data_IF_812164847592
#
_entry.id   IF_812164847592
#
_cell.length_a   1.000
_cell.length_b   1.000
_cell.length_c   1.000
_cell.angle_alpha   90.00
_cell.angle_beta   90.00
_cell.angle_gamma   90.00
#
_symmetry.space_group_name_H-M   'P 1'
#
loop_
_entity.id
_entity.type
_entity.pdbx_description
1 polymer ?
#
# COMPACT_ATOMS: atom_id res chain seq x y z
N UNK A 1 -7.53 -6.55 1.55
CA UNK A 1 -7.33 -5.49 0.07
C UNK A 1 -5.86 -4.66 1.00
N UNK A 2 -4.73 -4.48 -0.36
CA UNK A 2 -3.68 -3.56 -0.19
C UNK A 2 -4.02 -2.52 -1.36
N UNK A 3 -4.05 -1.26 -0.68
CA UNK A 3 -3.58 -0.18 -1.98
C UNK A 3 -2.48 -0.20 -2.45
N UNK A 4 -2.46 0.79 -3.72
CA UNK A 4 -1.17 1.20 -4.28
C UNK A 4 -0.59 2.03 -4.01
N UNK A 5 -0.87 2.80 -2.95
CA UNK A 5 -0.33 3.53 -1.75
C UNK A 5 0.98 3.34 -0.86
N UNK A 6 -0.09 2.17 -0.34
CA UNK A 6 -0.32 1.18 0.78
C UNK A 6 1.33 0.07 0.16
N UNK A 7 1.62 -0.36 -1.01
CA UNK A 7 2.62 -1.13 -1.80
C UNK A 7 3.40 -0.47 -1.93
N UNK A 8 3.54 0.86 -2.29
CA UNK A 8 4.58 1.95 -2.47
C UNK A 8 5.09 2.50 -1.21
N UNK A 9 4.44 2.61 -0.01
CA UNK A 9 4.98 3.20 0.89
C UNK A 9 6.27 1.66 1.20
N UNK A 10 5.10 0.45 1.70
CA UNK A 10 6.13 -0.81 1.91
C UNK A 10 7.45 -0.97 0.74
N UNK A 11 7.50 -0.44 -0.44
CA UNK A 11 8.48 -0.62 -1.12
C UNK A 11 9.47 0.50 -0.60
N UNK A 12 8.95 1.95 -0.37
CA UNK A 12 10.16 2.76 -0.19
C UNK A 12 10.79 2.37 1.82
N UNK A 13 9.51 2.30 2.09
CA UNK A 13 10.06 1.80 3.64
C UNK A 13 11.26 0.63 3.75
N UNK A 14 11.34 -0.31 3.00
CA UNK A 14 11.99 -1.69 2.52
C UNK A 14 13.02 -1.47 1.91
N UNK A 15 13.55 -0.16 0.84
CA UNK A 15 14.58 -0.08 0.35
C UNK A 15 15.56 1.26 1.43
N UNK A 16 14.90 2.09 2.14
CA UNK A 16 15.25 2.67 3.22
C UNK A 16 15.91 2.51 4.26
N UNK A 17 15.37 1.13 4.64
CA UNK A 17 16.08 0.31 6.06
C UNK A 17 16.63 -1.32 5.54
N UNK A 18 16.78 -1.50 4.19
CA UNK A 18 17.96 -2.18 3.42
C UNK A 18 18.87 -1.64 3.19
N UNK A 19 18.69 -0.30 2.78
CA UNK A 19 20.31 0.35 1.79
C UNK A 19 20.44 -0.20 0.77
N UNK A 20 19.28 -0.30 0.03
CA UNK A 20 19.69 -0.70 -1.15
C UNK A 20 18.28 -0.20 -2.53
N UNK A 21 18.50 -0.22 -3.64
CA UNK A 21 17.85 0.11 -4.26
C UNK A 21 17.34 -0.68 -4.99
N UNK A 22 16.93 -1.67 -4.55
CA UNK A 22 16.60 -3.29 -5.34
C UNK A 22 14.90 -3.09 -4.80
N UNK A 23 14.32 -4.02 -5.82
CA UNK A 23 12.79 -3.62 -4.97
C UNK A 23 12.52 -4.58 -4.01
N UNK A 24 12.06 -3.74 -3.13
CA UNK A 24 11.60 -4.17 -1.59
C UNK A 24 12.57 -4.29 -1.28
N UNK A 25 14.27 -3.24 -1.56
CA UNK A 25 15.00 -3.98 0.00
C UNK A 25 15.40 -5.35 -0.49
N UNK A 26 15.66 -5.87 -1.27
CA UNK A 26 16.14 -7.01 -1.96
C UNK A 26 15.24 -8.35 -1.17
N UNK A 27 14.28 -7.93 -0.67
CA UNK A 27 13.38 -9.05 -0.14
C UNK A 27 12.87 -9.98 -1.28
N UNK A 28 12.49 -11.16 -0.65
CA UNK A 28 11.51 -12.24 -1.69
C UNK A 28 10.09 -11.78 -0.90
N UNK A 29 9.32 -11.32 -2.10
CA UNK A 29 7.77 -11.12 -1.35
C UNK A 29 6.85 -11.58 -2.12
N UNK A 30 5.87 -12.53 -1.42
CA UNK A 30 5.37 -13.36 -2.20
C UNK A 30 3.30 -12.52 -1.51
N UNK A 31 2.75 -12.45 -3.26
CA UNK A 31 1.70 -11.51 -2.87
C UNK A 31 0.26 -12.78 -3.09
N UNK A 32 -0.87 -12.87 -2.23
CA UNK A 32 -1.52 -13.62 -2.09
C UNK A 32 -2.78 -13.47 -2.15
N UNK A 33 -3.99 -13.36 -2.88
CA UNK A 33 -5.49 -12.99 -2.59
C UNK A 33 -5.82 -12.56 -3.97
N UNK A 34 -7.67 -12.75 -4.16
CA UNK A 34 -8.70 -12.55 -4.64
C UNK A 34 -8.34 -11.04 -5.06
N UNK A 35 -8.28 -11.08 -6.93
CA UNK A 35 -8.75 -9.73 -6.95
C UNK A 35 -10.39 -9.45 -7.77
N UNK A 36 -10.74 -10.51 -7.69
CA UNK A 36 -12.57 -10.67 -7.94
C UNK A 36 -13.18 -10.31 -6.42
N UNK A 37 -11.94 -10.70 -5.61
CA UNK A 37 -13.09 -10.15 -4.11
C UNK A 37 -13.13 -8.74 -4.29
N UNK A 38 -13.29 -8.17 -3.09
CA UNK A 38 -13.58 -6.39 -2.99
C UNK A 38 -11.99 -5.68 -2.79
N UNK A 39 -12.37 -4.09 -3.74
CA UNK A 39 -11.52 -3.67 -4.14
C UNK A 39 -10.44 -2.79 -2.54
N UNK A 40 -9.48 -2.21 -2.89
CA UNK A 40 -9.20 -1.33 -1.62
C UNK A 40 -10.03 -0.45 -1.45
N UNK A 41 -10.21 0.14 0.18
CA UNK A 41 -10.95 0.91 0.87
C UNK A 41 -10.57 2.50 0.15
N UNK A 42 -11.13 2.60 -0.65
CA UNK A 42 -11.34 4.64 -1.05
C UNK A 42 -11.17 5.23 0.14
N UNK A 43 -10.05 5.61 0.72
CA UNK A 43 -9.41 6.78 1.66
C UNK A 43 -10.26 8.60 1.46
N UNK A 44 -11.56 8.50 0.65
CA UNK A 44 -12.39 9.97 0.65
C UNK A 44 -13.10 9.62 2.58
N UNK A 45 -13.37 10.98 2.68
CA UNK A 45 -13.80 10.71 4.34
C UNK A 45 -15.49 10.49 3.98
N UNK A 46 -15.60 9.30 4.74
CA UNK A 46 -16.81 8.79 5.07
C UNK A 46 -18.10 9.60 5.29
N UNK A 47 -17.59 10.58 6.34
CA UNK A 47 -18.77 11.78 6.54
C UNK A 47 -18.33 13.11 5.48
N UNK A 48 -19.48 13.98 5.32
CA UNK A 48 -19.19 15.01 4.83
C UNK A 48 -18.81 16.27 6.29
N UNK A 49 -17.82 17.02 5.69
CA UNK A 49 -17.42 17.99 6.58
C UNK A 49 -18.70 18.77 6.46
N UNK A 50 -19.59 19.43 7.57
CA UNK A 50 -20.20 20.18 7.44
C UNK A 50 -19.80 21.77 7.60
N UNK A 51 -20.13 22.48 6.72
CA UNK A 51 -19.39 24.33 7.02
C UNK A 51 -20.63 24.93 8.24
N UNK A 52 -19.76 25.61 8.58
CA UNK A 52 -20.59 26.41 9.80
C UNK A 52 -20.95 27.78 8.79
#
# INVERSE_FOLDING_TARGET
MVSSLNLAYLHMHLKDTSGTDEWFGSKNILFVGDFLELPPVNGRPVFKKIRN
#
